data_IF_553675898976
#
_entry.id   IF_553675898976
#
_cell.length_a   1.000
_cell.length_b   1.000
_cell.length_c   1.000
_cell.angle_alpha   90.00
_cell.angle_beta   90.00
_cell.angle_gamma   90.00
#
_symmetry.space_group_name_H-M   'P 1'
#
loop_
_entity.id
_entity.type
_entity.pdbx_description
1 polymer ?
#
# COMPACT_ATOMS: atom_id res chain seq x y z
N UNK A 1 -5.20 -16.04 28.04
CA UNK A 1 -6.97 -16.70 27.85
C UNK A 1 -6.67 -16.45 26.26
N UNK A 2 -6.39 -17.68 25.88
CA UNK A 2 -6.59 -17.94 24.38
C UNK A 2 -8.29 -17.64 23.45
N UNK A 3 -8.32 -16.89 23.17
CA UNK A 3 -9.68 -16.69 22.18
C UNK A 3 -9.90 -17.53 21.22
N UNK A 4 -11.21 -18.61 21.94
CA UNK A 4 -11.37 -19.58 20.50
C UNK A 4 -11.58 -19.39 19.61
N UNK A 5 -11.48 -20.43 18.56
CA UNK A 5 -11.89 -20.09 17.08
C UNK A 5 -12.87 -19.89 16.73
N UNK A 6 -14.01 -19.88 17.48
CA UNK A 6 -15.63 -19.09 17.21
C UNK A 6 -15.29 -17.67 17.48
N UNK A 7 -14.43 -17.03 18.53
CA UNK A 7 -14.33 -15.43 18.92
C UNK A 7 -13.69 -14.92 17.52
N UNK A 8 -12.43 -15.83 16.82
CA UNK A 8 -12.16 -15.41 15.60
C UNK A 8 -12.79 -14.91 14.16
N UNK A 9 -14.01 -16.10 14.11
CA UNK A 9 -15.17 -15.82 13.09
C UNK A 9 -15.83 -14.88 13.22
N UNK A 10 -16.03 -14.49 14.32
CA UNK A 10 -17.00 -13.25 15.00
C UNK A 10 -16.36 -12.08 14.62
N UNK A 11 -15.11 -11.85 15.11
CA UNK A 11 -14.26 -10.84 14.96
C UNK A 11 -14.22 -10.35 13.12
N UNK A 12 -13.60 -11.83 12.53
CA UNK A 12 -13.44 -12.00 11.02
C UNK A 12 -14.98 -11.08 10.03
N UNK A 13 -15.79 -11.37 10.77
CA UNK A 13 -17.32 -10.86 10.49
C UNK A 13 -17.74 -9.60 10.50
N UNK A 14 -17.20 -9.19 11.68
CA UNK A 14 -17.59 -8.31 12.31
C UNK A 14 -16.53 -7.03 11.43
N UNK A 15 -15.27 -7.69 11.56
CA UNK A 15 -14.44 -6.64 10.82
C UNK A 15 -14.97 -5.81 8.90
N UNK A 16 -15.17 -7.12 8.48
CA UNK A 16 -15.81 -7.24 7.01
C UNK A 16 -16.84 -6.53 6.88
N UNK A 17 -18.47 -6.56 7.84
CA UNK A 17 -19.20 -5.65 7.67
C UNK A 17 -18.81 -4.34 7.86
N UNK A 18 -17.88 -3.74 8.73
CA UNK A 18 -17.48 -2.76 9.26
C UNK A 18 -17.00 -1.83 7.84
N UNK A 19 -15.91 -2.83 7.33
CA UNK A 19 -15.31 -2.36 5.97
C UNK A 19 -16.39 -2.53 4.58
N UNK A 20 -17.68 -2.39 4.70
CA UNK A 20 -18.59 -2.05 3.75
C UNK A 20 -18.18 -3.32 2.74
N UNK A 21 -18.15 -4.56 2.78
CA UNK A 21 -18.30 -5.58 1.96
C UNK A 21 -19.27 -6.77 2.00
N UNK A 22 -19.87 -6.40 0.93
CA UNK A 22 -21.29 -7.67 0.77
C UNK A 22 -20.39 -8.47 0.16
N UNK A 23 -19.47 -9.00 0.06
CA UNK A 23 -18.70 -10.11 -0.75
C UNK A 23 -17.99 -11.13 0.84
N UNK A 24 -18.36 -12.34 0.87
CA UNK A 24 -18.26 -13.41 1.08
C UNK A 24 -16.18 -13.39 1.54
N UNK A 25 -16.21 -13.82 1.94
CA UNK A 25 -14.48 -13.94 2.70
C UNK A 25 -13.66 -14.88 1.70
N UNK A 26 -14.55 -16.06 0.96
CA UNK A 26 -14.07 -16.41 -0.02
C UNK A 26 -13.87 -16.35 -1.15
N UNK A 27 -14.28 -14.72 -1.67
CA UNK A 27 -13.67 -13.91 -2.90
C UNK A 27 -11.75 -13.39 -2.84
N UNK A 28 -11.39 -13.55 -1.56
CA UNK A 28 -10.58 -12.77 -1.44
C UNK A 28 -9.14 -13.64 -1.45
N UNK A 29 -9.38 -15.09 -1.70
CA UNK A 29 -8.44 -15.85 -1.94
C UNK A 29 -7.15 -15.87 -2.79
N UNK A 30 -6.42 -15.31 -2.11
CA UNK A 30 -4.58 -15.01 -2.97
C UNK A 30 -4.10 -13.15 -2.62
N UNK A 31 -5.14 -12.76 -2.09
CA UNK A 31 -5.25 -11.10 -1.17
C UNK A 31 -4.62 -11.19 0.43
N UNK A 32 -3.71 -10.78 0.47
CA UNK A 32 -3.19 -9.93 1.70
C UNK A 32 -4.18 -9.41 2.43
N UNK A 33 -5.37 -9.38 3.08
CA UNK A 33 -6.44 -9.15 3.47
C UNK A 33 -5.61 -8.35 5.19
N UNK A 34 -6.87 -7.22 5.43
CA UNK A 34 -6.61 -6.32 6.83
C UNK A 34 -6.63 -7.77 7.60
N UNK A 35 -7.49 -8.73 7.44
CA UNK A 35 -7.95 -9.60 8.91
C UNK A 35 -6.26 -10.41 8.11
N UNK A 36 -6.04 -10.41 7.27
CA UNK A 36 -4.50 -11.24 7.40
C UNK A 36 -3.19 -10.72 7.95
N UNK A 37 -3.32 -9.79 7.79
CA UNK A 37 -2.67 -8.78 8.74
C UNK A 37 -2.49 -8.93 10.02
N UNK A 38 -3.96 -8.10 10.40
CA UNK A 38 -4.06 -8.64 12.24
C UNK A 38 -4.20 -9.74 12.39
N UNK A 39 -4.69 -10.56 11.89
CA UNK A 39 -4.02 -11.73 12.69
C UNK A 39 -2.75 -12.26 12.72
N UNK A 40 -1.85 -12.28 11.91
CA UNK A 40 -0.75 -12.55 11.88
C UNK A 40 0.20 -11.49 12.83
N UNK A 41 -0.29 -9.75 13.03
CA UNK A 41 0.34 -9.15 14.39
C UNK A 41 -0.14 -9.95 15.59
N UNK A 42 -1.58 -10.62 15.63
CA UNK A 42 -1.86 -11.59 17.01
C UNK A 42 -1.24 -12.66 17.34
N UNK A 43 -0.84 -13.49 16.06
CA UNK A 43 -0.53 -14.65 16.25
C UNK A 43 0.97 -14.86 15.81
N UNK A 44 1.45 -14.00 14.93
CA UNK A 44 2.74 -14.11 13.72
C UNK A 44 3.59 -14.31 15.04
N UNK A 45 4.12 -13.83 16.22
CA UNK A 45 5.19 -13.81 17.02
C UNK A 45 6.32 -12.79 16.40
N UNK A 46 6.04 -11.83 15.87
CA UNK A 46 6.69 -10.82 14.89
C UNK A 46 7.51 -11.38 13.42
N UNK A 47 7.28 -13.10 13.24
CA UNK A 47 7.79 -13.10 12.43
C UNK A 47 7.14 -12.04 10.44
N UNK A 48 8.24 -11.74 10.11
CA UNK A 48 8.01 -11.26 8.92
C UNK A 48 7.05 -11.71 7.92
N UNK A 49 6.64 -11.10 6.98
CA UNK A 49 5.51 -11.34 6.10
C UNK A 49 5.67 -10.73 4.58
N UNK A 50 5.78 -11.72 3.59
CA UNK A 50 5.94 -11.48 2.09
C UNK A 50 4.50 -10.78 1.48
N UNK A 51 4.55 -10.00 0.35
CA UNK A 51 3.59 -9.87 -0.42
C UNK A 51 3.91 -8.86 -1.62
N UNK A 52 3.60 -9.63 -3.01
CA UNK A 52 4.34 -9.02 -3.82
C UNK A 52 3.99 -7.93 -4.42
N UNK A 53 4.27 -6.80 -4.86
CA UNK A 53 3.83 -5.35 -5.19
C UNK A 53 2.75 -5.40 -5.95
N UNK A 54 2.82 -6.30 -6.76
CA UNK A 54 1.07 -6.45 -7.42
C UNK A 54 0.38 -6.99 -6.89
N UNK A 55 0.51 -7.69 -5.88
CA UNK A 55 -0.68 -8.25 -5.25
C UNK A 55 -1.24 -7.66 -3.81
N UNK A 56 -0.55 -5.86 -4.07
CA UNK A 56 -0.92 -5.31 -2.94
C UNK A 56 -2.31 -4.75 -3.24
N UNK A 57 -2.75 -4.35 -4.65
CA UNK A 57 -3.50 -3.62 -5.49
C UNK A 57 -3.43 -1.66 -5.06
N UNK A 58 -2.15 -1.87 -5.73
CA UNK A 58 -1.86 -0.64 -5.93
C UNK A 58 -2.39 -0.24 -7.34
N UNK A 59 -2.77 0.82 -7.51
CA UNK A 59 -3.18 1.91 -8.98
C UNK A 59 -2.23 3.05 -8.62
N UNK A 60 -0.92 2.61 -9.34
CA UNK A 60 -0.18 3.98 -10.06
C UNK A 60 -0.18 4.75 -11.38
N UNK A 61 -0.66 5.89 -11.37
CA UNK A 61 -0.26 6.65 -12.83
C UNK A 61 0.78 7.59 -13.11
N UNK A 62 1.37 7.54 -13.84
CA UNK A 62 2.76 8.66 -13.62
C UNK A 62 2.18 9.74 -13.32
N UNK A 63 1.09 10.36 -13.53
CA UNK A 63 0.34 11.59 -13.01
C UNK A 63 0.93 11.43 -11.39
N UNK A 64 0.45 10.77 -11.02
CA UNK A 64 0.88 10.37 -9.40
C UNK A 64 2.08 10.45 -8.77
N UNK A 65 3.07 10.68 -9.43
CA UNK A 65 4.58 10.31 -9.48
C UNK A 65 5.15 11.77 -9.22
N UNK A 66 5.15 12.13 -8.24
CA UNK A 66 5.82 13.66 -8.23
C UNK A 66 7.07 13.75 -8.73
N UNK A 67 8.33 12.80 -8.73
CA UNK A 67 9.92 13.18 -8.95
C UNK A 67 9.38 13.07 -10.89
N UNK A 68 8.81 13.11 -11.13
CA UNK A 68 8.31 12.69 -12.94
C UNK A 68 7.42 14.08 -13.53
N UNK A 69 6.52 14.38 -12.93
CA UNK A 69 5.77 15.08 -12.89
C UNK A 69 6.68 16.79 -12.34
N UNK A 70 7.54 16.90 -11.51
CA UNK A 70 8.02 18.38 -11.40
C UNK A 70 9.05 18.27 -12.16
N UNK A 71 9.50 17.51 -13.08
CA UNK A 71 10.50 17.30 -14.09
C UNK A 71 9.65 18.11 -15.69
N UNK A 72 8.80 17.77 -15.84
CA UNK A 72 7.80 18.00 -16.74
C UNK A 72 7.47 19.05 -16.59
N UNK A 73 6.78 19.73 -15.55
CA UNK A 73 6.41 20.59 -15.16
C UNK A 73 7.21 22.03 -15.12
N UNK A 74 8.58 21.46 -15.11
CA UNK A 74 9.58 22.87 -14.95
C UNK A 74 10.06 23.06 -16.58
N UNK A 75 9.30 22.40 -17.79
CA UNK A 75 9.61 22.86 -18.67
C UNK A 75 11.07 22.25 -19.06
N UNK A 76 11.48 21.09 -18.77
CA UNK A 76 12.49 20.63 -19.32
C UNK A 76 12.82 19.89 -20.61
N UNK A 77 13.56 19.63 -21.35
CA UNK A 77 13.54 19.14 -22.52
C UNK A 77 14.49 18.41 -22.73
N UNK A 78 14.35 16.63 -22.81
CA UNK A 78 15.43 15.92 -23.58
C UNK A 78 15.23 14.59 -22.81
N UNK A 79 16.01 13.75 -22.47
CA UNK A 79 15.50 12.31 -21.91
C UNK A 79 16.25 12.43 -20.72
N UNK A 80 15.71 12.21 -19.80
CA UNK A 80 16.10 11.67 -18.49
C UNK A 80 16.18 10.41 -17.77
N UNK A 81 17.25 10.01 -16.70
CA UNK A 81 17.09 8.96 -16.20
C UNK A 81 16.93 8.86 -14.64
N UNK A 82 15.25 8.18 -14.36
CA UNK A 82 14.56 8.76 -13.21
C UNK A 82 15.24 7.66 -12.07
N UNK A 83 15.44 8.11 -11.13
CA UNK A 83 16.03 7.12 -10.21
C UNK A 83 15.59 7.97 -8.96
N UNK A 84 14.25 7.94 -7.96
CA UNK A 84 13.99 8.89 -7.06
C UNK A 84 13.62 8.15 -6.21
N UNK A 85 12.98 8.27 -4.40
CA UNK A 85 12.49 8.04 -3.64
C UNK A 85 10.89 9.03 -4.02
N UNK A 86 9.79 8.38 -3.48
CA UNK A 86 8.41 9.26 -3.05
C UNK A 86 7.25 8.43 -2.46
N UNK A 87 6.74 9.53 -1.28
CA UNK A 87 5.67 9.25 -0.39
C UNK A 87 4.24 8.62 -1.41
N UNK A 88 3.62 7.54 -0.69
CA UNK A 88 2.46 7.18 -1.45
C UNK A 88 1.54 6.85 0.29
N UNK A 89 0.41 7.60 -0.14
CA UNK A 89 -0.92 7.75 0.79
C UNK A 89 -1.67 6.65 0.19
N UNK A 90 -1.60 4.89 0.72
CA UNK A 90 -1.85 3.61 -0.22
C UNK A 90 -3.93 4.22 0.33
N UNK A 91 -4.76 5.09 1.08
CA UNK A 91 -5.63 5.40 0.45
C UNK A 91 -6.46 5.87 -0.81
N UNK A 92 -5.43 6.13 -1.52
CA UNK A 92 -5.63 6.66 -2.98
C UNK A 92 -5.52 5.35 -3.89
N UNK A 93 -5.23 4.09 -3.36
CA UNK A 93 -5.59 3.28 -3.90
C UNK A 93 -7.01 1.98 -3.40
N UNK A 94 -7.01 2.25 -2.06
CA UNK A 94 -8.24 1.38 -2.15
C UNK A 94 -7.91 1.44 -0.57
N UNK A 95 -9.70 0.79 0.10
CA UNK A 95 -9.58 0.56 1.29
C UNK A 95 -8.41 -0.72 1.85
N UNK A 96 -8.69 -2.02 0.95
CA UNK A 96 -7.49 -2.93 1.34
C UNK A 96 -5.90 -2.59 1.78
N UNK A 97 -5.45 -1.99 0.17
CA UNK A 97 -4.44 -1.45 1.04
C UNK A 97 -3.71 -0.27 2.19
N UNK A 98 -4.98 0.08 1.85
CA UNK A 98 -4.31 1.65 3.15
C UNK A 98 -4.81 0.82 4.58
N UNK A 99 -5.45 -0.24 4.51
CA UNK A 99 -5.61 -0.99 6.21
C UNK A 99 -4.82 -1.65 6.59
N UNK A 100 -3.33 -1.74 5.40
CA UNK A 100 -2.05 -2.25 6.02
C UNK A 100 -0.85 -1.76 6.19
N UNK A 101 -1.18 -1.31 4.79
CA UNK A 101 0.21 -0.37 4.67
C UNK A 101 -0.04 1.15 4.76
N UNK A 102 -0.90 1.60 5.07
CA UNK A 102 -0.94 3.54 5.38
C UNK A 102 0.04 4.21 4.17
N UNK A 103 1.22 4.56 4.65
CA UNK A 103 2.09 5.21 3.77
C UNK A 103 3.04 4.76 3.73
N UNK A 104 3.24 4.74 2.56
CA UNK A 104 4.76 3.94 1.92
C UNK A 104 5.68 4.54 1.38
N UNK A 105 6.70 4.30 1.50
CA UNK A 105 7.60 4.97 1.11
C UNK A 105 8.22 4.08 -0.78
N UNK A 106 8.54 4.78 -1.76
CA UNK A 106 7.95 4.11 -3.27
C UNK A 106 9.36 4.75 -3.81
N UNK A 107 9.98 3.43 -4.80
CA UNK A 107 11.30 4.30 -5.43
C UNK A 107 10.70 3.78 -6.95
N UNK A 108 10.89 5.19 -7.93
CA UNK A 108 10.58 4.63 -9.04
C UNK A 108 11.92 4.80 -10.06
N UNK A 109 12.00 3.78 -10.97
CA UNK A 109 13.29 3.87 -11.64
C UNK A 109 12.88 3.76 -13.23
N UNK A 110 13.36 4.80 -14.14
CA UNK A 110 13.02 4.26 -15.81
C UNK A 110 13.58 5.61 -16.35
N UNK A 111 12.53 5.50 -17.62
CA UNK A 111 13.34 6.99 -18.66
C UNK A 111 11.88 7.49 -18.78
N UNK A 112 12.21 8.99 -18.81
CA UNK A 112 11.29 10.38 -19.38
C UNK A 112 12.28 10.68 -20.43
N UNK A 113 11.26 11.15 -21.50
CA UNK A 113 11.70 11.72 -22.28
C UNK A 113 10.56 12.78 -22.59
N UNK A 114 11.08 13.99 -23.07
CA UNK A 114 10.30 15.74 -23.31
C UNK A 114 10.43 16.20 -24.78
N UNK A 115 9.66 15.93 -25.28
CA UNK A 115 10.57 16.90 -27.10
C UNK A 115 9.99 18.33 -27.19
N UNK A 116 10.55 19.19 -27.57
CA UNK A 116 10.18 20.68 -27.82
C UNK A 116 8.81 21.43 -27.48
N UNK A 117 8.14 20.30 -28.41
CA UNK A 117 6.63 20.80 -28.61
C UNK A 117 5.81 20.44 -27.18
N UNK A 118 6.84 19.89 -26.16
CA UNK A 118 6.23 19.52 -25.07
C UNK A 118 5.28 17.91 -24.66
N UNK A 119 5.45 17.28 -25.96
CA UNK A 119 5.04 15.61 -25.69
C UNK A 119 6.06 14.75 -24.98
N UNK A 120 5.67 14.55 -23.76
CA UNK A 120 6.61 13.56 -23.11
C UNK A 120 5.74 11.70 -23.06
N UNK A 121 7.01 11.09 -22.58
CA UNK A 121 6.84 9.82 -22.31
C UNK A 121 7.76 9.15 -21.59
N UNK A 122 6.88 7.89 -20.53
CA UNK A 122 8.06 7.55 -19.43
C UNK A 122 7.55 6.08 -19.52
N UNK A 123 8.78 5.59 -19.64
CA UNK A 123 8.61 3.93 -19.06
C UNK A 123 9.88 3.66 -18.45
N UNK A 124 9.09 3.17 -16.95
CA UNK A 124 10.07 2.08 -15.71
C UNK A 124 9.27 1.24 -15.09
N UNK A 125 9.77 1.77 -13.98
CA UNK A 125 8.73 0.74 -12.94
C UNK A 125 9.00 1.16 -11.28
N UNK A 126 7.92 1.19 -10.47
CA UNK A 126 7.87 1.62 -8.80
C UNK A 126 8.28 -0.11 -8.36
N UNK A 127 8.88 0.68 -7.35
CA UNK A 127 9.20 -0.59 -6.39
C UNK A 127 9.28 0.04 -4.78
N UNK A 128 8.60 -0.98 -3.98
CA UNK A 128 7.97 -0.56 -3.13
C UNK A 128 9.55 -0.75 -1.75
N UNK A 129 9.61 -0.12 -0.65
CA UNK A 129 10.26 -0.70 0.41
C UNK A 129 9.50 -1.01 1.67
N UNK A 130 10.42 -1.98 2.09
CA UNK A 130 9.46 -2.62 3.40
C UNK A 130 8.99 -1.99 4.73
N UNK A 131 7.66 -2.48 5.12
CA UNK A 131 6.90 -1.41 5.66
C UNK A 131 6.92 -1.85 7.34
N UNK A 132 6.19 -1.20 8.31
CA UNK A 132 6.30 -1.97 9.78
C UNK A 132 4.91 -2.35 9.74
N UNK A 133 4.40 -3.53 10.01
CA UNK A 133 2.45 -2.97 10.30
C UNK A 133 2.57 -3.18 11.65
N UNK A 134 2.81 -2.63 12.41
CA UNK A 134 2.20 -2.00 13.74
C UNK A 134 0.97 -1.43 14.03
N UNK A 135 0.00 -2.60 14.70
CA UNK A 135 -1.53 -1.94 15.17
C UNK A 135 -1.65 -0.95 15.80
N UNK A 136 -0.91 -0.04 16.80
CA UNK A 136 -0.75 0.68 17.51
C UNK A 136 -1.44 1.87 16.94
N UNK A 137 -2.39 2.66 17.91
CA UNK A 137 -2.88 3.76 17.17
C UNK A 137 -2.09 5.25 17.00
N UNK A 138 -1.21 4.89 17.19
CA UNK A 138 -0.24 6.61 17.06
C UNK A 138 0.44 7.02 15.90
N UNK A 139 0.13 5.64 15.02
CA UNK A 139 1.09 6.07 13.79
C UNK A 139 0.45 6.39 12.36
N UNK A 140 -0.69 7.35 12.58
CA UNK A 140 -0.97 8.53 10.94
C UNK A 140 -1.96 7.40 10.23
N UNK A 141 -3.08 6.82 10.63
CA UNK A 141 -4.19 6.30 10.19
C UNK A 141 -5.40 6.77 10.12
N UNK A 142 -5.32 8.42 9.58
CA UNK A 142 -6.60 9.51 10.36
C UNK A 142 -8.10 8.78 9.65
N UNK A 143 -8.22 7.80 9.15
CA UNK A 143 -9.52 7.26 8.83
C UNK A 143 -10.10 5.88 9.76
N UNK A 144 -8.97 5.14 9.76
CA UNK A 144 -9.02 3.71 10.33
C UNK A 144 -8.90 4.19 11.89
N UNK A 145 -8.23 4.98 12.81
CA UNK A 145 -7.96 5.48 13.97
C UNK A 145 -8.98 6.03 14.42
N UNK A 146 -10.21 6.11 14.32
CA UNK A 146 -11.46 6.23 15.43
C UNK A 146 -12.21 4.96 15.75
N UNK A 147 -11.63 3.63 15.25
CA UNK A 147 -12.12 2.89 15.21
C UNK A 147 -11.43 1.32 15.79
N UNK A 148 -10.62 2.00 15.42
CA UNK A 148 -9.19 0.79 15.64
C UNK A 148 -8.36 1.00 17.25
N UNK A 149 -8.72 2.13 17.99
CA UNK A 149 -8.21 2.81 18.88
C UNK A 149 -9.02 2.11 20.06
N UNK A 150 -10.67 1.80 20.17
CA UNK A 150 -11.11 1.39 21.05
C UNK A 150 -10.91 -0.50 21.02
N UNK A 151 -10.72 -1.09 20.13
CA UNK A 151 -10.68 -2.68 20.08
C UNK A 151 -9.14 -3.09 20.23
N UNK A 152 -8.01 -2.35 19.83
CA UNK A 152 -7.00 -2.62 19.20
C UNK A 152 -5.61 -2.46 20.90
N UNK A 153 -6.49 -1.86 20.75
CA UNK A 153 -5.76 -1.19 22.59
C UNK A 153 -5.88 -3.00 23.75
N UNK A 154 -6.34 -3.63 23.08
CA UNK A 154 -6.83 -4.62 24.18
C UNK A 154 -6.15 -5.72 23.92
N UNK A 155 -5.47 -5.70 22.43
CA UNK A 155 -4.84 -7.11 21.98
C UNK A 155 -3.06 -6.40 22.25
N UNK A 156 -2.59 -7.52 23.12
CA UNK A 156 -0.80 -7.98 23.11
C UNK A 156 -0.87 -8.19 21.67
N UNK A 157 -0.56 -8.31 20.45
CA UNK A 157 0.34 -8.55 19.38
C UNK A 157 1.59 -7.65 19.26
N UNK A 158 2.49 -8.23 18.38
CA UNK A 158 3.74 -8.17 18.38
C UNK A 158 3.91 -7.63 16.48
N UNK A 159 4.53 -6.59 16.61
CA UNK A 159 5.00 -6.13 15.11
C UNK A 159 5.85 -6.92 14.31
N UNK A 160 5.49 -6.49 13.04
CA UNK A 160 6.14 -7.55 12.28
C UNK A 160 6.51 -6.50 10.93
N UNK A 161 7.33 -6.95 9.72
CA UNK A 161 7.96 -6.80 9.10
C UNK A 161 6.64 -7.32 7.69
N UNK A 162 6.55 -6.25 6.79
CA UNK A 162 5.92 -6.57 5.47
C UNK A 162 6.62 -6.19 4.49
N UNK A 163 7.69 -7.49 4.16
CA UNK A 163 8.22 -6.93 2.27
C UNK A 163 7.86 -7.29 1.38
N UNK A 164 7.65 -6.46 0.55
CA UNK A 164 7.55 -5.69 -0.56
C UNK A 164 8.14 -6.09 -1.92
N UNK A 165 8.32 -7.30 -2.02
CA UNK A 165 9.07 -7.60 -3.54
C UNK A 165 8.48 -7.05 -4.81
N UNK A 166 9.03 -7.37 -5.72
CA UNK A 166 8.94 -7.19 -7.20
C UNK A 166 9.12 -5.40 -7.53
N UNK A 167 8.56 -5.70 -8.66
CA UNK A 167 8.12 -4.17 -9.73
C UNK A 167 6.83 -3.81 -10.43
N UNK A 168 6.18 -2.36 -9.93
CA UNK A 168 5.02 -2.72 -11.14
C UNK A 168 5.55 -1.97 -12.30
N UNK A 169 5.19 -2.34 -13.35
CA UNK A 169 5.23 -1.91 -14.74
C UNK A 169 4.62 -0.71 -14.91
N UNK A 170 5.65 0.57 -14.98
CA UNK A 170 4.51 1.86 -15.37
C UNK A 170 5.36 2.57 -16.64
N UNK A 171 4.11 2.90 -17.38
CA UNK A 171 4.50 3.85 -18.45
C UNK A 171 3.48 4.80 -18.88
N UNK A 172 3.40 5.48 -19.47
CA UNK A 172 2.78 7.33 -19.62
C UNK A 172 3.42 7.38 -20.90
N UNK A 173 2.05 8.64 -20.99
CA UNK A 173 2.30 9.73 -22.40
C UNK A 173 1.45 10.57 -22.37
N UNK A 174 1.67 11.59 -22.53
CA UNK A 174 1.34 13.18 -22.62
C UNK A 174 1.79 14.23 -23.04
N UNK A 175 1.00 15.25 -22.65
CA UNK A 175 1.46 16.87 -23.40
C UNK A 175 1.28 17.57 -22.00
N UNK A 176 2.45 18.23 -22.16
CA UNK A 176 2.53 19.54 -21.08
C UNK A 176 1.88 20.83 -21.64
#
# INVERSE_FOLDING_TARGET
MLLGYDSYRDMSEYLFGLLGGNDSPELLDGLFTPVDAFRHYLFGNGADKSININDVGLSIDVSQIPPIMNIINQGFIGRFDISSDFNRNTSLDGIIPASYLGNITLKTEGVLSISPDGAWSYNGGVRAYNDLYDANPSTHRDRLGEWSTGVLDKFNGTPYEIQIPGTLDISGRGQR
#
